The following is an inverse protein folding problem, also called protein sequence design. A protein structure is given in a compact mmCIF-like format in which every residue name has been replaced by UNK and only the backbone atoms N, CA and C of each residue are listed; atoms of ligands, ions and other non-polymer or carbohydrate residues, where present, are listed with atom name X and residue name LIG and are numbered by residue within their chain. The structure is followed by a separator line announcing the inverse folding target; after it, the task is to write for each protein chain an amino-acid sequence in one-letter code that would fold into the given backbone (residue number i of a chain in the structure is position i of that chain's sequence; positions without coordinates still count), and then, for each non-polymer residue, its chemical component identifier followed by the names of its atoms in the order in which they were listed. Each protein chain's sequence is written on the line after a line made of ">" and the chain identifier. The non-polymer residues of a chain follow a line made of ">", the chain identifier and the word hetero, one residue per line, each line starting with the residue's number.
data_IF_242444944558
#
_entry.id   IF_242444944558
#
_cell.length_a   1.000
_cell.length_b   1.000
_cell.length_c   1.000
_cell.angle_alpha   90.00
_cell.angle_beta   90.00
_cell.angle_gamma   90.00
#
_symmetry.space_group_name_H-M   'P 1'
#
loop_
_entity.id
_entity.type
_entity.pdbx_description
1 polymer ?
#
# COMPACT_ATOMS: atom_id res chain seq x y z
N UNK A 1 -2.01 -20.28 -10.16
CA UNK A 1 -1.98 -19.64 -8.80
C UNK A 1 -2.18 -18.11 -9.00
N UNK A 2 -3.12 -17.75 -7.90
CA UNK A 2 -3.74 -16.70 -8.10
C UNK A 2 -2.43 -15.35 -7.12
N UNK A 3 -1.80 -14.21 -7.73
CA UNK A 3 -1.09 -13.68 -6.96
C UNK A 3 -1.63 -12.31 -6.78
N UNK A 4 -2.00 -11.17 -5.59
CA UNK A 4 -2.71 -10.06 -5.04
C UNK A 4 -1.08 -9.13 -4.95
N UNK A 5 -1.45 -8.33 -4.73
CA UNK A 5 -0.79 -6.93 -4.46
C UNK A 5 -1.55 -6.26 -3.18
N UNK A 6 -0.79 -6.25 -1.90
CA UNK A 6 -1.52 -5.74 -1.15
C UNK A 6 -0.56 -4.46 -0.44
N UNK A 7 -1.23 -3.33 -0.54
CA UNK A 7 -1.18 -2.07 -0.05
C UNK A 7 -1.53 -1.87 1.04
N UNK A 8 -0.02 -1.26 2.15
CA UNK A 8 -0.15 -1.35 3.42
C UNK A 8 -0.35 0.19 3.74
N UNK A 9 0.38 0.88 2.98
CA UNK A 9 0.03 2.05 3.43
C UNK A 9 0.87 2.63 4.98
N UNK A 10 2.15 1.84 4.94
CA UNK A 10 3.04 2.13 6.24
C UNK A 10 3.81 3.74 6.27
N UNK A 11 3.76 4.27 7.08
CA UNK A 11 4.45 5.81 7.87
C UNK A 11 5.78 5.54 8.35
N UNK A 12 6.10 4.11 8.54
CA UNK A 12 7.19 4.11 9.29
C UNK A 12 8.29 4.68 9.35
N UNK A 13 8.59 5.48 7.93
CA UNK A 13 9.68 6.29 7.43
C UNK A 13 9.24 8.14 7.74
N UNK A 14 9.59 8.38 9.28
CA UNK A 14 9.31 9.82 9.39
C UNK A 14 9.67 10.48 9.05
N UNK A 15 10.79 10.74 7.61
CA UNK A 15 11.00 11.65 6.64
C UNK A 15 10.62 11.96 5.70
N UNK A 16 9.51 11.26 5.90
CA UNK A 16 7.78 11.38 4.66
C UNK A 16 6.39 11.54 5.16
N UNK A 17 5.56 12.09 4.68
CA UNK A 17 4.63 12.69 5.29
C UNK A 17 3.44 11.20 4.51
N UNK A 18 2.38 11.04 5.67
CA UNK A 18 1.20 10.75 5.21
C UNK A 18 0.75 10.65 3.49
N UNK A 19 0.30 11.61 3.49
CA UNK A 19 0.43 12.37 2.20
C UNK A 19 1.04 11.62 0.85
N UNK A 20 2.23 12.04 1.05
CA UNK A 20 3.64 10.99 0.37
C UNK A 20 3.00 9.72 0.07
N UNK A 21 2.89 8.51 1.40
CA UNK A 21 2.52 7.45 1.38
C UNK A 21 1.64 7.42 1.00
N UNK A 22 0.69 7.63 1.00
CA UNK A 22 -0.74 7.65 0.59
C UNK A 22 -0.93 7.32 -1.25
N UNK A 23 0.02 8.59 -1.95
CA UNK A 23 0.38 8.83 -3.25
C UNK A 23 0.95 7.75 -3.33
N UNK A 24 2.11 7.27 -3.11
CA UNK A 24 3.19 6.18 -3.65
C UNK A 24 2.21 4.53 -3.97
N UNK A 25 1.41 4.65 -2.76
CA UNK A 25 0.40 3.38 -2.46
C UNK A 25 -0.68 3.12 -3.87
N UNK A 26 -1.27 4.40 -3.72
CA UNK A 26 -2.03 4.22 -4.72
C UNK A 26 -1.60 4.10 -6.37
N UNK A 27 -0.57 4.89 -6.57
CA UNK A 27 0.58 4.85 -7.52
C UNK A 27 1.19 2.95 -7.88
N UNK A 28 0.90 2.66 -6.75
CA UNK A 28 1.27 0.95 -6.78
C UNK A 28 0.38 0.21 -6.97
N UNK A 29 -1.11 0.36 -6.65
CA UNK A 29 -2.11 0.44 -6.88
C UNK A 29 -2.86 0.36 -8.11
N UNK A 30 -2.32 2.21 -8.75
CA UNK A 30 -2.53 1.63 -10.10
C UNK A 30 -1.50 0.84 -11.15
N UNK A 31 -0.34 0.31 -10.58
CA UNK A 31 0.26 -0.52 -11.71
C UNK A 31 0.21 -1.62 -11.21
N UNK A 32 -0.90 -2.31 -10.31
CA UNK A 32 -0.99 -3.76 -10.04
C UNK A 32 -1.57 -4.70 -11.51
N UNK A 33 -2.97 -3.93 -12.52
CA UNK A 33 -3.13 -4.35 -13.51
C UNK A 33 -2.05 -4.92 -14.54
N UNK A 34 -1.95 -3.84 -14.67
CA UNK A 34 -0.33 -4.08 -15.89
C UNK A 34 1.24 -5.11 -15.68
N UNK A 35 0.72 -5.10 -14.38
CA UNK A 35 2.23 -6.17 -13.67
C UNK A 35 1.61 -7.50 -13.69
N UNK A 36 0.29 -7.68 -13.74
CA UNK A 36 -0.23 -8.84 -14.07
C UNK A 36 -0.83 -9.59 -12.32
N UNK A 37 -0.99 -8.51 -11.45
CA UNK A 37 -1.55 -9.45 -10.02
C UNK A 37 -3.34 -9.08 -10.43
N UNK A 38 -3.52 -10.31 -9.71
CA UNK A 38 -4.96 -10.86 -9.81
C UNK A 38 -6.13 -9.74 -9.47
N UNK A 39 -5.60 -9.22 -7.86
CA UNK A 39 -6.24 -8.28 -6.91
C UNK A 39 -5.80 -7.49 -6.53
N UNK A 40 -6.19 -6.19 -5.33
CA UNK A 40 -5.56 -5.25 -4.63
C UNK A 40 -6.07 -5.92 -3.43
N UNK A 41 -5.44 -5.64 -2.73
CA UNK A 41 -5.97 -5.97 -0.68
C UNK A 41 -5.50 -4.64 -0.24
N UNK A 42 -5.76 -4.31 0.91
CA UNK A 42 -5.63 -3.33 1.86
C UNK A 42 -5.86 -3.58 3.08
N UNK A 43 -5.31 -3.09 4.42
CA UNK A 43 -5.83 -2.99 5.62
C UNK A 43 -6.25 -2.09 6.36
N UNK A 44 -6.62 -2.27 7.84
CA UNK A 44 -7.56 -1.52 8.08
C UNK A 44 -6.20 -1.69 10.14
N UNK A 45 -5.79 -0.30 10.20
CA UNK A 45 -5.47 0.02 11.18
C UNK A 45 -5.43 1.36 11.77
N UNK A 46 -5.33 1.69 13.41
CA UNK A 46 -5.52 2.46 13.89
C UNK A 46 -4.08 2.90 14.91
N UNK A 47 -4.28 4.30 15.55
CA UNK A 47 -3.52 4.71 15.72
C UNK A 47 -1.96 4.78 15.96
N UNK A 48 -1.11 3.96 15.01
CA UNK A 48 0.21 3.81 14.72
C UNK A 48 1.07 3.65 13.66
N UNK A 49 2.19 4.13 12.77
CA UNK A 49 2.21 4.09 11.74
C UNK A 49 3.08 2.87 11.23
N UNK A 50 2.33 1.58 12.21
CA UNK A 50 3.08 0.59 11.11
C UNK A 50 1.61 -0.38 11.90
N UNK A 51 1.68 -1.44 10.79
CA UNK A 51 0.40 -2.83 10.85
C UNK A 51 1.17 -3.97 10.97
N UNK A 52 1.22 -5.03 11.62
CA UNK A 52 1.29 -6.21 12.22
C UNK A 52 1.09 -7.20 10.95
#
# INVERSE_FOLDING_TARGET
>A
MDVGLALVFQGTDQSKTDQYVYQNELRLGMMAEELGFQSIWSVEHHFTDYTM
#
